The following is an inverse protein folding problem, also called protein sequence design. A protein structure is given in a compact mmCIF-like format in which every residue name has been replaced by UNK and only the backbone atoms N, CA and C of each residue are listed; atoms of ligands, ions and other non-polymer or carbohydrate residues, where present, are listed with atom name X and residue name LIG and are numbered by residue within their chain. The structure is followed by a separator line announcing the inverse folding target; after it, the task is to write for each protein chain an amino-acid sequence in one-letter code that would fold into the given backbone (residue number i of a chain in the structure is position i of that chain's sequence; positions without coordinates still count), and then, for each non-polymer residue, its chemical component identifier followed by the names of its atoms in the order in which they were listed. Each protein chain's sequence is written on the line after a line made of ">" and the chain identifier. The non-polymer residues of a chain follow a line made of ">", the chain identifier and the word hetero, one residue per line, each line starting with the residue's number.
data_IF_107053277074
#
_entry.id   IF_107053277074
#
_cell.length_a   1.000
_cell.length_b   1.000
_cell.length_c   1.000
_cell.angle_alpha   90.00
_cell.angle_beta   90.00
_cell.angle_gamma   90.00
#
_symmetry.space_group_name_H-M   'P 1'
#
loop_
_entity.id
_entity.type
_entity.pdbx_description
1 polymer ?
#
# COMPACT_ATOMS: atom_id res chain seq x y z
N UNK A 1 -18.41 3.26 -2.49
CA UNK A 1 -19.93 3.81 -2.30
C UNK A 1 -20.23 1.82 -1.87
N UNK A 2 -21.12 2.04 -0.90
CA UNK A 2 -21.79 0.61 -0.53
C UNK A 2 -23.00 0.38 -1.23
N UNK A 3 -22.88 -0.72 -1.90
CA UNK A 3 -24.62 -0.93 -2.16
C UNK A 3 -25.51 -1.47 -1.92
N UNK A 4 -26.58 -0.54 -1.60
CA UNK A 4 -27.63 -0.36 -0.78
C UNK A 4 -27.81 0.57 0.59
N UNK A 5 -26.74 1.83 0.47
CA UNK A 5 -26.62 2.48 1.91
C UNK A 5 -28.01 3.51 1.33
N UNK A 6 -28.91 3.80 2.02
CA UNK A 6 -29.20 5.42 2.41
C UNK A 6 -28.97 5.98 3.37
N UNK A 7 -28.19 6.92 3.31
CA UNK A 7 -27.64 7.90 4.61
C UNK A 7 -26.23 7.64 5.25
N UNK A 8 -25.04 6.66 4.31
CA UNK A 8 -23.83 7.40 4.95
C UNK A 8 -23.12 8.81 4.63
N UNK A 9 -23.48 9.56 5.93
CA UNK A 9 -22.42 10.46 5.47
C UNK A 9 -20.47 10.51 5.48
N UNK A 10 -19.77 10.11 4.74
CA UNK A 10 -18.27 10.22 5.44
C UNK A 10 -17.37 11.54 5.55
N UNK A 11 -16.83 11.67 6.46
CA UNK A 11 -16.31 13.05 7.24
C UNK A 11 -15.14 13.30 5.95
N UNK A 12 -14.87 14.13 5.62
CA UNK A 12 -14.56 15.48 5.67
C UNK A 12 -14.42 17.33 5.76
N UNK A 13 -13.45 17.42 6.73
CA UNK A 13 -13.60 18.93 6.99
C UNK A 13 -14.04 20.05 5.27
N UNK A 14 -14.75 20.73 5.40
CA UNK A 14 -14.81 21.75 4.04
C UNK A 14 -13.54 22.08 3.28
N UNK A 15 -12.18 22.56 4.39
CA UNK A 15 -11.07 23.52 3.90
C UNK A 15 -10.00 23.04 3.02
N UNK A 16 -9.91 21.53 2.82
CA UNK A 16 -8.90 20.70 1.86
C UNK A 16 -9.20 19.54 2.55
N UNK A 17 -10.26 19.21 0.99
CA UNK A 17 -10.35 17.71 0.61
C UNK A 17 -9.43 16.36 0.84
N UNK A 18 -9.58 15.97 2.03
CA UNK A 18 -8.72 15.08 2.27
C UNK A 18 -9.33 13.57 1.38
N UNK A 19 -8.94 12.30 1.25
CA UNK A 19 -9.44 11.84 0.04
C UNK A 19 -9.66 10.01 0.74
N UNK A 20 -11.04 9.56 0.58
CA UNK A 20 -10.44 8.31 0.61
C UNK A 20 -10.05 7.58 -0.08
N UNK A 21 -8.80 6.97 0.33
CA UNK A 21 -7.54 6.07 -0.93
C UNK A 21 -8.34 4.71 -1.48
N UNK A 22 -8.06 4.05 -0.21
CA UNK A 22 -7.81 2.53 0.55
C UNK A 22 -9.31 2.07 1.46
N UNK A 23 -10.18 0.48 0.90
CA UNK A 23 -10.53 0.35 1.66
C UNK A 23 -10.62 -1.24 1.25
N UNK A 24 -9.89 -1.62 3.30
CA UNK A 24 -9.76 -3.18 3.44
C UNK A 24 -10.30 -3.22 4.24
N UNK A 25 -11.20 -5.12 4.17
CA UNK A 25 -11.65 -5.32 5.36
C UNK A 25 -10.78 -6.70 6.04
N UNK A 26 -10.96 -6.92 7.17
CA UNK A 26 -10.46 -8.10 8.19
C UNK A 26 -10.39 -9.71 7.72
N UNK A 27 -9.34 -9.88 6.85
CA UNK A 27 -9.89 -11.38 6.90
C UNK A 27 -10.33 -12.36 7.54
N UNK A 28 -9.79 -11.88 9.10
CA UNK A 28 -10.47 -13.02 10.08
C UNK A 28 -11.49 -12.68 10.68
N UNK A 29 -12.29 -11.30 10.63
CA UNK A 29 -13.75 -10.58 11.03
C UNK A 29 -14.04 -9.57 10.33
N UNK A 30 -14.64 -9.72 9.15
CA UNK A 30 -15.07 -9.20 7.80
C UNK A 30 -16.14 -8.10 8.19
N UNK A 31 -16.78 -7.78 9.24
CA UNK A 31 -17.24 -6.88 9.89
C UNK A 31 -16.76 -5.90 10.10
N UNK A 32 -15.16 -5.90 11.03
CA UNK A 32 -14.28 -4.89 10.35
C UNK A 32 -13.39 -4.74 8.96
N UNK A 33 -13.33 -3.35 9.12
CA UNK A 33 -13.39 -2.75 7.70
C UNK A 33 -12.08 -1.58 7.75
N UNK A 34 -11.13 -1.18 7.09
CA UNK A 34 -9.90 -0.18 7.24
C UNK A 34 -10.58 0.99 6.30
N UNK A 35 -10.30 1.92 6.32
CA UNK A 35 -10.07 3.28 5.08
C UNK A 35 -9.31 4.06 5.57
N UNK A 36 -8.35 4.36 4.63
CA UNK A 36 -7.17 4.98 4.60
C UNK A 36 -7.45 6.75 4.17
N UNK A 37 -7.28 7.77 4.40
CA UNK A 37 -7.38 8.67 3.77
C UNK A 37 -6.06 9.38 3.68
N UNK A 38 -6.03 9.77 2.54
CA UNK A 38 -4.72 11.04 2.35
C UNK A 38 -4.73 12.18 3.04
N UNK A 39 -3.62 12.22 3.66
CA UNK A 39 -3.73 13.59 4.46
C UNK A 39 -4.54 13.28 5.18
N UNK A 40 -4.93 12.29 5.80
CA UNK A 40 -6.30 12.10 7.16
C UNK A 40 -6.03 10.84 7.85
N UNK A 41 -5.45 9.97 7.57
CA UNK A 41 -4.80 8.77 8.39
C UNK A 41 -5.64 7.93 8.70
N UNK A 42 -5.55 6.87 8.91
CA UNK A 42 -6.82 5.54 9.20
C UNK A 42 -8.05 5.82 10.12
N UNK A 43 -8.85 5.41 9.54
CA UNK A 43 -10.43 5.22 10.03
C UNK A 43 -10.91 3.46 10.19
N UNK A 44 -11.13 2.79 11.11
CA UNK A 44 -11.32 1.93 10.94
C UNK A 44 -13.37 1.89 11.59
N UNK A 45 -13.90 0.98 11.12
CA UNK A 45 -15.20 0.67 11.63
C UNK A 45 -15.33 -0.69 11.69
N UNK A 46 -15.63 -1.11 12.85
CA UNK A 46 -16.06 -2.55 13.49
C UNK A 46 -17.79 -3.02 12.94
N UNK A 47 -18.92 -2.58 12.07
CA UNK A 47 -19.74 -2.36 12.19
C UNK A 47 -20.16 -2.80 10.41
N UNK A 48 -19.58 -3.02 9.85
CA UNK A 48 -19.48 -2.99 8.71
C UNK A 48 -19.71 -1.73 7.54
N UNK A 49 -19.03 -0.93 8.40
CA UNK A 49 -19.29 0.58 7.91
C UNK A 49 -19.97 1.56 7.88
N UNK A 50 -20.92 1.09 9.07
CA UNK A 50 -22.21 2.29 9.53
C UNK A 50 -21.59 3.38 10.68
N UNK A 51 -20.34 3.31 11.16
CA UNK A 51 -19.64 3.66 12.10
C UNK A 51 -18.25 3.71 11.96
N UNK A 52 -17.73 4.58 11.87
CA UNK A 52 -15.81 4.96 12.06
C UNK A 52 -15.10 5.67 12.73
N UNK A 53 -14.25 5.17 13.33
CA UNK A 53 -13.36 5.83 14.43
C UNK A 53 -11.79 5.79 13.98
N UNK A 54 -11.13 7.35 14.35
CA UNK A 54 -10.05 7.16 13.66
C UNK A 54 -9.04 6.00 14.74
N UNK A 55 -7.83 5.64 13.83
CA UNK A 55 -6.67 4.94 14.49
C UNK A 55 -5.63 5.13 14.20
N UNK A 56 -4.90 5.74 14.32
CA UNK A 56 -3.53 7.08 13.92
C UNK A 56 -2.88 6.78 15.15
N UNK A 57 -3.14 6.13 16.17
CA UNK A 57 -1.99 5.92 17.55
C UNK A 57 -0.43 5.00 16.71
N UNK A 58 0.39 5.88 16.90
CA UNK A 58 2.00 5.60 16.73
C UNK A 58 2.09 6.06 14.68
N UNK A 59 0.91 6.26 14.12
CA UNK A 59 1.17 7.30 13.04
C UNK A 59 2.31 8.42 13.20
N UNK A 60 3.22 8.28 12.26
CA UNK A 60 3.96 10.03 12.29
C UNK A 60 3.97 10.54 10.96
N UNK A 61 2.97 9.62 10.57
CA UNK A 61 2.53 10.35 8.94
C UNK A 61 1.62 9.89 8.45
N UNK A 62 0.06 10.70 8.23
CA UNK A 62 -1.02 10.45 7.82
C UNK A 62 -1.85 10.37 6.48
N UNK A 63 -0.53 10.40 5.64
CA UNK A 63 -0.86 10.60 4.08
C UNK A 63 -0.75 8.85 3.29
N UNK A 64 -2.20 8.39 3.62
CA UNK A 64 -2.16 6.64 3.56
C UNK A 64 -1.93 6.74 2.03
N UNK A 65 -1.09 6.28 1.75
CA UNK A 65 -1.64 5.81 0.05
C UNK A 65 -2.10 4.30 -0.26
N UNK A 66 -1.94 3.05 0.53
CA UNK A 66 -2.43 1.98 0.22
C UNK A 66 -2.22 1.20 2.03
N UNK A 67 -3.37 0.59 1.61
CA UNK A 67 -3.49 -0.51 2.98
C UNK A 67 -3.99 -1.98 2.63
N UNK A 68 -2.84 -2.92 3.48
CA UNK A 68 -2.86 -4.22 3.67
C UNK A 68 -3.23 -4.76 4.31
N UNK A 69 -4.52 -5.34 4.57
CA UNK A 69 -4.86 -6.19 6.24
C UNK A 69 -4.29 -7.84 5.37
N UNK A 70 -3.48 -8.21 6.31
CA UNK A 70 -2.86 -9.61 5.87
C UNK A 70 -3.84 -10.76 5.96
N UNK A 71 -3.89 -11.52 4.97
CA UNK A 71 -4.51 -13.01 4.97
C UNK A 71 -3.75 -13.95 5.46
N UNK A 72 -2.13 -13.94 5.35
CA UNK A 72 -1.20 -14.96 5.96
C UNK A 72 -1.06 -14.27 7.51
N UNK A 73 -1.14 -13.41 8.39
CA UNK A 73 -1.03 -12.96 9.39
C UNK A 73 -2.20 -12.53 9.97
N UNK A 74 -2.94 -13.14 10.78
CA UNK A 74 -4.10 -12.87 11.53
C UNK A 74 -3.98 -11.76 12.74
N UNK A 75 -4.54 -9.86 12.00
CA UNK A 75 -4.74 -9.18 12.87
C UNK A 75 -3.33 -8.28 12.63
N UNK A 76 -2.40 -8.29 11.65
CA UNK A 76 -1.63 -7.87 10.83
C UNK A 76 -1.83 -6.76 9.47
N UNK A 77 -1.98 -5.33 9.66
CA UNK A 77 -2.13 -4.68 8.88
C UNK A 77 -0.26 -3.76 8.22
N UNK A 78 -0.75 -3.68 7.04
CA UNK A 78 0.54 -2.80 6.83
C UNK A 78 -0.13 -1.42 5.66
N UNK A 79 0.79 -0.63 5.94
CA UNK A 79 0.66 0.49 5.11
C UNK A 79 1.84 1.08 4.33
N UNK A 80 1.35 1.60 3.39
CA UNK A 80 2.52 2.46 2.69
C UNK A 80 1.74 4.16 2.55
N UNK A 81 2.75 5.01 3.06
CA UNK A 81 2.66 6.66 3.49
C UNK A 81 3.34 7.32 2.43
N UNK A 82 2.80 8.82 2.34
CA UNK A 82 3.96 9.95 2.01
C UNK A 82 5.04 9.56 2.43
N UNK A 83 5.53 10.07 3.14
CA UNK A 83 7.17 9.94 4.11
C UNK A 83 7.29 8.75 4.77
N UNK A 84 6.38 7.49 5.46
CA UNK A 84 6.70 6.18 5.80
C UNK A 84 6.22 5.11 5.52
N UNK A 85 6.13 3.74 5.78
CA UNK A 85 5.87 2.75 5.62
C UNK A 85 5.55 2.22 7.22
N UNK A 86 4.41 1.82 7.65
CA UNK A 86 3.81 1.18 9.03
C UNK A 86 3.12 -0.52 8.74
N UNK A 87 3.49 -1.13 9.84
CA UNK A 87 2.67 -2.00 10.33
C UNK A 87 1.95 -2.05 11.84
N UNK A 88 0.62 -2.99 11.48
CA UNK A 88 0.59 -3.18 13.20
C UNK A 88 0.17 -4.53 13.26
N UNK A 89 0.14 -4.93 14.86
CA UNK A 89 0.30 -6.45 14.96
C UNK A 89 -1.76 -6.61 15.13
N UNK A 90 -1.93 -5.38 15.90
CA UNK A 90 -3.70 -5.44 16.66
C UNK A 90 -4.65 -5.03 15.87
N UNK A 91 -4.56 -4.73 14.66
CA UNK A 91 -5.63 -4.76 14.08
C UNK A 91 -6.01 -2.91 13.89
N UNK A 92 -4.27 -2.37 13.30
CA UNK A 92 -4.98 -0.96 13.31
C UNK A 92 -5.01 -0.16 14.92
N UNK A 93 -4.54 -0.98 16.13
CA UNK A 93 -4.39 -0.48 17.12
C UNK A 93 -4.05 0.57 17.77
N UNK A 94 -2.11 0.01 17.26
CA UNK A 94 -0.89 1.05 17.17
C UNK A 94 -0.11 0.66 16.01
N UNK A 95 0.39 1.47 15.66
CA UNK A 95 1.30 1.39 13.87
C UNK A 95 2.68 1.72 14.73
N UNK A 96 3.68 0.86 13.88
CA UNK A 96 5.36 1.05 14.36
C UNK A 96 5.42 1.32 12.89
N UNK A 97 6.34 2.43 12.82
CA UNK A 97 7.25 2.97 11.67
C UNK A 97 8.52 1.61 10.93
N UNK A 98 8.38 0.84 9.92
CA UNK A 98 9.08 -0.37 9.24
C UNK A 98 9.45 0.44 7.74
N UNK A 99 9.76 1.90 7.83
CA UNK A 99 10.26 2.20 6.34
C UNK A 99 11.75 1.75 5.91
N UNK A 100 12.10 1.32 4.93
CA UNK A 100 13.40 0.82 4.21
C UNK A 100 14.18 2.54 4.47
N UNK A 101 15.48 2.13 4.94
CA UNK A 101 16.01 3.17 5.12
C UNK A 101 16.58 4.14 4.04
N UNK A 102 16.65 3.25 2.75
CA UNK A 102 16.65 4.42 1.39
C UNK A 102 16.05 4.82 1.11
N UNK A 103 14.37 4.72 1.22
CA UNK A 103 13.76 5.23 0.33
C UNK A 103 12.19 5.73 1.30
N UNK A 104 12.06 7.24 1.28
CA UNK A 104 11.01 7.63 2.75
C UNK A 104 9.54 7.29 1.91
N UNK A 105 9.42 7.29 0.83
CA UNK A 105 7.99 7.62 -0.10
C UNK A 105 7.39 6.54 -0.55
N UNK A 106 6.71 5.56 0.85
CA UNK A 106 6.08 4.72 0.62
C UNK A 106 4.86 4.71 -0.52
N UNK A 107 4.99 4.33 -1.47
CA UNK A 107 3.78 4.02 -2.48
C UNK A 107 2.87 2.78 -2.87
N UNK A 108 3.37 1.71 -2.53
CA UNK A 108 2.50 0.51 -2.46
C UNK A 108 3.10 -0.30 -1.91
N UNK A 109 1.83 -0.88 -1.07
CA UNK A 109 2.30 -2.59 -0.03
C UNK A 109 1.52 -3.73 -0.51
N UNK A 110 1.99 -4.83 -0.88
CA UNK A 110 1.35 -6.41 -1.17
C UNK A 110 2.02 -6.88 -0.73
N UNK A 111 1.21 -8.42 -0.22
CA UNK A 111 1.80 -9.86 0.06
C UNK A 111 1.75 -10.95 -0.25
N UNK A 112 2.85 -11.84 -0.38
CA UNK A 112 2.09 -13.17 -1.35
C UNK A 112 1.71 -14.23 -0.10
N UNK A 113 1.00 -15.09 -0.96
CA UNK A 113 0.69 -16.54 -0.45
C UNK A 113 1.59 -16.84 0.62
N UNK A 114 2.58 -16.87 0.88
CA UNK A 114 3.75 -17.61 1.84
C UNK A 114 4.12 -15.94 3.08
N UNK A 115 3.20 -14.90 3.25
CA UNK A 115 3.42 -14.42 4.26
C UNK A 115 4.72 -13.09 3.80
N UNK A 116 5.15 -13.25 2.78
CA UNK A 116 6.51 -12.43 2.32
C UNK A 116 5.50 -10.81 2.19
N UNK A 117 6.32 -9.94 2.61
CA UNK A 117 5.67 -8.74 2.55
C UNK A 117 6.16 -7.74 0.90
N UNK A 118 5.72 -7.22 0.55
CA UNK A 118 6.55 -5.95 -0.34
C UNK A 118 6.13 -4.85 -0.66
N UNK A 119 6.98 -3.93 0.01
CA UNK A 119 6.98 -2.21 -0.67
C UNK A 119 7.36 -2.02 -1.42
N UNK A 120 6.82 -1.14 -2.39
CA UNK A 120 7.63 0.15 -3.66
C UNK A 120 8.12 1.20 -2.98
N UNK A 121 8.51 1.66 -2.90
CA UNK A 121 8.91 3.36 -2.19
C UNK A 121 9.94 3.89 -3.30
N UNK A 122 9.58 5.32 -3.12
CA UNK A 122 10.55 6.13 -4.11
C UNK A 122 11.66 6.95 -3.51
N UNK A 123 12.07 8.02 -3.87
CA UNK A 123 13.05 9.14 -3.60
C UNK A 123 12.24 10.21 -3.55
N UNK A 124 11.27 10.51 -2.35
CA UNK A 124 10.73 11.53 -2.35
C UNK A 124 9.46 11.13 -3.47
N UNK A 125 8.17 12.73 -3.14
CA UNK A 125 7.41 12.61 -3.34
C UNK A 125 7.25 12.67 -4.90
N UNK A 126 5.78 12.31 -5.85
CA UNK A 126 5.73 12.61 -7.08
C UNK A 126 5.94 13.74 -7.90
N UNK A 127 5.53 15.15 -7.28
CA UNK A 127 5.62 16.35 -8.35
C UNK A 127 7.51 16.37 -8.13
N UNK A 128 8.45 15.59 -7.44
CA UNK A 128 10.22 15.11 -8.00
C UNK A 128 9.95 14.35 -9.13
N UNK A 129 9.15 13.40 -9.51
CA UNK A 129 9.43 12.72 -10.00
C UNK A 129 9.60 12.83 -12.01
N UNK A 130 9.38 14.49 -11.65
CA UNK A 130 9.46 15.24 -13.43
C UNK A 130 10.96 15.50 -14.06
N UNK A 131 11.88 14.66 -12.95
CA UNK A 131 13.08 15.15 -13.18
C UNK A 131 13.76 14.59 -13.88
N UNK A 132 15.36 14.13 -14.56
CA UNK A 132 15.71 13.46 -15.67
C UNK A 132 15.88 12.07 -14.77
N UNK A 133 15.93 11.56 -13.52
CA UNK A 133 16.13 10.77 -12.68
C UNK A 133 14.93 9.68 -12.43
N UNK A 134 14.02 10.55 -12.44
CA UNK A 134 12.61 9.76 -12.48
C UNK A 134 12.38 10.09 -11.16
N UNK A 135 11.75 9.11 -10.70
CA UNK A 135 11.28 8.32 -9.30
C UNK A 135 12.67 7.87 -8.14
N UNK A 136 13.40 7.14 -9.27
CA UNK A 136 14.19 6.84 -8.55
C UNK A 136 13.94 5.79 -7.49
N UNK A 137 12.78 4.49 -8.12
CA UNK A 137 12.18 4.28 -7.03
C UNK A 137 12.38 2.54 -6.67
N UNK A 138 12.57 1.96 -6.08
CA UNK A 138 12.43 0.48 -5.68
C UNK A 138 11.53 0.01 -4.82
N UNK A 139 11.46 -1.19 -5.20
CA UNK A 139 10.57 -2.76 -4.55
C UNK A 139 11.55 -2.90 -3.63
N UNK A 140 10.82 -3.55 -2.54
CA UNK A 140 11.29 -4.02 -1.10
C UNK A 140 10.86 -4.71 -0.43
N UNK A 141 11.29 -6.33 -0.24
CA UNK A 141 10.91 -7.57 0.09
C UNK A 141 11.17 -7.89 1.76
N UNK A 142 9.97 -8.29 2.42
CA UNK A 142 10.72 -8.39 4.37
C UNK A 142 10.05 -9.99 4.03
N UNK A 143 10.85 -10.45 4.31
CA UNK A 143 10.28 -12.36 5.18
C UNK A 143 10.06 -11.88 6.81
N UNK A 144 10.26 -11.01 7.64
CA UNK A 144 10.09 -10.70 8.69
C UNK A 144 8.84 -9.54 9.25
N UNK A 145 7.96 -9.82 8.53
CA UNK A 145 6.34 -9.13 8.66
C UNK A 145 7.32 -7.76 8.80
N UNK A 146 8.19 -7.20 7.83
CA UNK A 146 8.76 -5.42 7.97
C UNK A 146 10.05 -5.36 8.86
N UNK A 147 10.20 -6.42 9.69
CA UNK A 147 11.43 -5.81 10.74
C UNK A 147 12.93 -5.43 9.78
N UNK A 148 13.17 -6.64 8.27
CA UNK A 148 14.30 -6.16 7.71
C UNK A 148 13.93 -6.19 6.30
N UNK A 149 14.50 -5.32 5.47
CA UNK A 149 14.01 -4.82 4.01
C UNK A 149 15.19 -5.56 3.35
N UNK A 150 14.99 -6.76 2.10
CA UNK A 150 15.74 -7.03 1.10
C UNK A 150 15.82 -5.73 -0.06
N UNK A 151 16.43 -4.71 -0.71
CA UNK A 151 15.83 -4.14 -1.77
C UNK A 151 16.12 -4.85 -3.05
N UNK A 152 15.01 -5.89 -3.61
CA UNK A 152 15.29 -6.49 -4.54
C UNK A 152 14.95 -5.57 -6.36
N UNK A 153 14.63 -4.52 -5.89
CA UNK A 153 14.72 -3.67 -7.26
C UNK A 153 14.86 -2.26 -7.33
N UNK A 154 15.96 -1.23 -7.99
CA UNK A 154 16.40 -0.22 -7.64
C UNK A 154 16.30 0.34 -8.69
N UNK A 155 16.56 1.91 -8.71
CA UNK A 155 16.28 3.35 -9.46
C UNK A 155 15.79 2.74 -11.19
N UNK A 156 14.10 2.47 -10.35
CA UNK A 156 12.79 2.40 -11.52
C UNK A 156 12.35 3.96 -11.86
N UNK A 157 12.49 4.29 -13.24
CA UNK A 157 12.42 5.68 -13.44
C UNK A 157 10.84 6.26 -12.61
N UNK A 158 9.79 5.57 -13.30
CA UNK A 158 8.31 5.29 -12.52
C UNK A 158 8.49 4.78 -11.35
N UNK A 159 7.48 5.29 -10.25
CA UNK A 159 6.50 4.96 -8.70
C UNK A 159 6.15 3.62 -9.08
N UNK A 160 6.22 2.77 -7.99
CA UNK A 160 5.37 1.96 -7.91
C UNK A 160 3.83 1.76 -7.52
N UNK A 161 3.09 1.94 -8.27
CA UNK A 161 2.13 2.70 -8.07
C UNK A 161 1.46 1.39 -7.63
N UNK A 162 1.20 0.36 -7.90
CA UNK A 162 0.24 -0.79 -7.20
C UNK A 162 0.94 -1.91 -7.94
N UNK A 163 1.19 -3.34 -6.70
CA UNK A 163 1.75 -4.68 -7.01
C UNK A 163 0.07 -5.43 -6.55
N UNK A 164 0.08 -6.70 -7.22
CA UNK A 164 -0.65 -8.08 -6.60
C UNK A 164 -0.29 -9.09 -6.70
N UNK A 165 -0.43 -9.96 -5.96
CA UNK A 165 0.21 -11.35 -6.03
C UNK A 165 0.23 -11.76 -7.50
N UNK A 166 1.03 -13.05 -8.28
CA UNK A 166 1.14 -13.53 -9.03
C UNK A 166 -0.46 -15.10 -9.51
N UNK A 167 0.30 -15.78 -10.41
CA UNK A 167 -1.59 -16.04 -10.48
C UNK A 167 -1.31 -17.30 -9.63
N UNK A 168 -0.08 -18.00 -9.43
CA UNK A 168 0.46 -18.82 -8.24
C UNK A 168 1.11 -18.45 -7.13
N UNK A 169 0.89 -17.01 -6.55
CA UNK A 169 1.04 -16.33 -5.11
C UNK A 169 2.27 -16.43 -4.67
N UNK A 170 3.48 -16.74 -5.74
CA UNK A 170 4.81 -17.19 -4.87
C UNK A 170 5.62 -15.64 -5.40
N UNK A 171 5.02 -14.49 -6.58
CA UNK A 171 5.60 -13.46 -6.17
C UNK A 171 4.42 -12.42 -6.37
N UNK A 172 5.37 -11.15 -7.12
CA UNK A 172 4.45 -10.03 -7.14
C UNK A 172 4.29 -9.56 -9.06
N UNK A 173 3.34 -8.89 -9.41
CA UNK A 173 3.48 -8.38 -10.47
C UNK A 173 3.48 -6.87 -10.58
N UNK A 174 4.61 -5.92 -10.45
CA UNK A 174 4.49 -3.96 -10.18
C UNK A 174 3.76 -3.74 -11.53
N UNK A 175 2.95 -2.46 -11.14
CA UNK A 175 3.00 -1.62 -12.27
C UNK A 175 3.88 -0.05 -11.87
N UNK A 176 4.09 0.53 -12.93
CA UNK A 176 4.60 1.29 -12.68
C UNK A 176 4.30 3.12 -13.45
N UNK A 177 4.24 4.20 -13.18
CA UNK A 177 4.02 5.12 -13.10
C UNK A 177 4.57 5.51 -15.00
N UNK A 178 5.58 5.23 -15.35
CA UNK A 178 5.87 5.49 -16.72
C UNK A 178 5.94 4.60 -17.48
N UNK A 179 5.20 3.35 -17.37
CA UNK A 179 4.28 3.00 -18.10
C UNK A 179 5.16 0.99 -17.98
N UNK A 180 5.20 0.92 -17.15
CA UNK A 180 5.96 -0.88 -16.94
C UNK A 180 5.60 -1.68 -16.26
N UNK A 181 5.60 -2.95 -16.55
CA UNK A 181 4.66 -4.20 -15.52
C UNK A 181 5.89 -4.97 -15.20
N UNK A 182 6.39 -4.73 -14.37
CA UNK A 182 7.60 -6.60 -14.07
C UNK A 182 6.68 -7.27 -13.10
N UNK A 183 7.53 -8.60 -13.09
CA UNK A 183 7.08 -9.83 -12.58
C UNK A 183 8.63 -9.88 -11.63
N UNK A 184 8.25 -10.05 -10.41
CA UNK A 184 8.57 -10.44 -9.26
C UNK A 184 8.87 -12.13 -8.78
N UNK A 185 9.58 -12.50 -8.32
CA UNK A 185 9.28 -14.12 -7.81
C UNK A 185 10.68 -14.67 -7.42
N UNK A 186 10.98 -15.68 -6.44
CA UNK A 186 12.19 -16.60 -6.23
C UNK A 186 13.26 -16.31 -7.61
N UNK A 187 12.77 -16.67 -8.64
CA UNK A 187 13.86 -16.33 -9.93
C UNK A 187 14.18 -14.99 -10.31
N UNK A 188 14.03 -14.57 -9.69
CA UNK A 188 14.19 -12.56 -9.93
C UNK A 188 13.17 -11.38 -10.43
N UNK A 189 13.83 -10.77 -11.31
CA UNK A 189 12.68 -9.89 -11.54
C UNK A 189 12.88 -9.48 -12.86
N UNK A 190 11.61 -9.56 -13.60
CA UNK A 190 11.73 -9.32 -15.17
C UNK A 190 10.65 -8.50 -15.34
N UNK A 191 10.80 -7.48 -16.42
CA UNK A 191 10.01 -6.39 -17.10
C UNK A 191 9.04 -7.31 -18.54
N UNK A 192 7.50 -7.28 -18.26
CA UNK A 192 7.08 -7.68 -19.16
C UNK A 192 6.14 -7.07 -20.35
N UNK A 193 6.61 -6.03 -19.72
CA UNK A 193 5.45 -4.86 -21.03
C UNK A 193 5.99 -4.04 -20.58
N UNK A 194 6.15 -2.44 -21.14
CA UNK A 194 6.63 -1.16 -21.41
C UNK A 194 6.63 -0.59 -22.58
N UNK A 195 6.21 0.86 -22.30
CA UNK A 195 5.69 1.61 -23.11
C UNK A 195 4.08 1.94 -22.85
N UNK A 196 3.62 1.59 -22.05
CA UNK A 196 2.36 1.95 -21.38
C UNK A 196 2.18 3.07 -21.01
N UNK A 197 0.77 3.75 -21.28
CA UNK A 197 0.27 4.75 -20.25
C UNK A 197 0.85 4.47 -18.42
N UNK A 198 0.90 5.63 -18.05
CA UNK A 198 0.91 5.87 -16.74
C UNK A 198 0.18 4.29 -15.78
N UNK A 199 0.31 3.12 -15.38
CA UNK A 199 -0.53 2.29 -14.76
C UNK A 199 -1.26 2.51 -12.92
N UNK A 200 -1.91 2.74 -13.06
CA UNK A 200 -2.36 3.14 -11.71
C UNK A 200 -2.92 2.05 -10.62
N UNK A 201 -3.41 1.22 -11.46
CA UNK A 201 -3.20 -0.54 -11.12
C UNK A 201 -3.06 -1.62 -11.46
N UNK A 202 -2.95 -2.47 -11.32
CA UNK A 202 -2.60 -4.09 -11.52
C UNK A 202 -3.31 -5.04 -11.04
N UNK A 203 -4.07 -5.88 -11.78
CA UNK A 203 -5.10 -7.06 -10.80
C UNK A 203 -5.29 -8.01 -11.91
N UNK A 204 -4.54 -9.52 -11.02
CA UNK A 204 -4.69 -10.70 -12.19
C UNK A 204 -5.85 -11.06 -11.83
N UNK A 205 -6.87 -11.43 -13.04
CA UNK A 205 -8.09 -11.97 -13.51
C UNK A 205 -7.81 -13.76 -13.09
N UNK A 206 -8.71 -13.99 -12.47
CA UNK A 206 -8.58 -15.44 -11.43
C UNK A 206 -9.58 -16.30 -12.41
#
# INVERSE_FOLDING_TARGET
>A
MRVNSAGANFPPSPELQSRARYLAYDPAAPARLYAGIEVGGMLISDDSGYTWTPANEGLTDMDVHEILASEQNTGMVYLACGEACFRSFDRAGHWENISPKTHDYGTSVAEDRNGVVYVGCAKGRPNHWIREEGAIAAIFRSRDKGTTWEKIVDNLKGGVMHMCPTTDGNGMVAGTSDGSLLIIDESGTREVASGLPFVTAVELAA
#
